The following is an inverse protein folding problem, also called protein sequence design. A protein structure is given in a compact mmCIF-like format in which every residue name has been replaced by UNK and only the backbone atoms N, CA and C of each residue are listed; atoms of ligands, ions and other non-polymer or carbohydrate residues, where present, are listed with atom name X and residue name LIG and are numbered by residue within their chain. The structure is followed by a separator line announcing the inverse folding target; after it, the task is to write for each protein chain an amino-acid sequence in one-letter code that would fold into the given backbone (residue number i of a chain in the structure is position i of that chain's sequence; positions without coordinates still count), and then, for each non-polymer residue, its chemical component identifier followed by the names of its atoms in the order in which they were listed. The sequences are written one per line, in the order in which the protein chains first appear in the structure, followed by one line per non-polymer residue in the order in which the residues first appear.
data_IF_741390010565
#
_entry.id   IF_741390010565
#
_cell.length_a   1.000
_cell.length_b   1.000
_cell.length_c   1.000
_cell.angle_alpha   90.00
_cell.angle_beta   90.00
_cell.angle_gamma   90.00
#
_symmetry.space_group_name_H-M   'P 1'
#
loop_
_entity.id
_entity.type
_entity.pdbx_description
1 polymer ?
#
# COMPACT_ATOMS: atom_id res chain seq x y z
N UNK A 1 -7.66 -37.25 -58.35
CA UNK A 1 -7.55 -38.24 -58.00
C UNK A 1 -8.70 -38.20 -56.09
N UNK A 2 -9.73 -38.50 -56.04
CA UNK A 2 -10.41 -39.74 -55.80
C UNK A 2 -10.33 -39.81 -53.98
N UNK A 3 -11.54 -40.12 -53.59
CA UNK A 3 -13.16 -40.20 -53.79
C UNK A 3 -13.73 -40.92 -52.41
N UNK A 4 -15.03 -40.18 -52.78
CA UNK A 4 -15.98 -40.88 -52.07
C UNK A 4 -15.99 -40.02 -50.16
N UNK A 5 -17.18 -40.48 -48.97
CA UNK A 5 -18.18 -40.30 -49.43
C UNK A 5 -19.22 -39.71 -48.07
N UNK A 6 -19.63 -38.87 -47.91
CA UNK A 6 -21.21 -38.52 -47.79
C UNK A 6 -21.69 -39.40 -47.67
N UNK A 7 -22.36 -39.28 -46.61
CA UNK A 7 -23.67 -39.42 -45.76
C UNK A 7 -24.66 -38.77 -45.62
N UNK A 8 -25.94 -38.36 -46.42
CA UNK A 8 -27.20 -37.38 -45.72
C UNK A 8 -28.12 -37.92 -44.91
N UNK A 9 -28.73 -37.77 -44.24
CA UNK A 9 -29.90 -38.31 -43.97
C UNK A 9 -30.85 -37.13 -43.47
N UNK A 10 -31.70 -37.35 -44.59
CA UNK A 10 -32.95 -35.98 -44.77
C UNK A 10 -34.39 -36.82 -44.06
N UNK A 11 -34.41 -36.08 -42.64
CA UNK A 11 -36.15 -36.92 -42.25
C UNK A 11 -36.63 -35.04 -42.30
N UNK A 12 -38.12 -35.40 -42.72
CA UNK A 12 -39.17 -34.40 -43.47
C UNK A 12 -40.26 -34.27 -42.42
N UNK A 13 -40.73 -33.79 -42.19
CA UNK A 13 -41.71 -33.15 -41.81
C UNK A 13 -43.04 -34.43 -40.85
N UNK A 14 -43.28 -33.76 -40.10
CA UNK A 14 -44.95 -33.81 -39.19
C UNK A 14 -45.37 -32.34 -38.93
N UNK A 15 -45.72 -31.63 -39.52
CA UNK A 15 -47.02 -30.61 -38.54
C UNK A 15 -48.06 -30.80 -37.74
N UNK A 16 -48.41 -30.41 -36.73
CA UNK A 16 -49.13 -30.54 -35.93
C UNK A 16 -49.38 -29.26 -35.36
N UNK A 17 -50.42 -28.36 -35.91
CA UNK A 17 -50.79 -27.33 -35.31
C UNK A 17 -51.83 -27.34 -33.40
N UNK A 18 -51.39 -27.45 -32.71
CA UNK A 18 -52.41 -27.54 -31.48
C UNK A 18 -52.02 -25.55 -31.05
N UNK A 19 -53.30 -24.80 -31.02
CA UNK A 19 -53.49 -23.10 -30.37
C UNK A 19 -53.26 -23.89 -29.01
N UNK A 20 -52.59 -23.08 -28.20
CA UNK A 20 -52.69 -23.43 -26.47
C UNK A 20 -51.77 -22.05 -25.80
N UNK A 21 -52.29 -21.26 -25.69
CA UNK A 21 -51.88 -20.67 -24.16
C UNK A 21 -50.65 -19.88 -24.42
N UNK A 22 -49.90 -18.56 -24.56
CA UNK A 22 -48.78 -18.15 -24.81
C UNK A 22 -48.47 -18.19 -23.07
N UNK A 23 -47.73 -18.68 -22.84
CA UNK A 23 -46.36 -18.54 -21.27
C UNK A 23 -46.07 -17.63 -21.36
N UNK A 24 -45.69 -16.54 -21.14
CA UNK A 24 -44.24 -15.93 -21.29
C UNK A 24 -43.58 -16.63 -19.74
N UNK A 25 -42.30 -16.68 -19.94
CA UNK A 25 -41.83 -16.96 -19.26
C UNK A 25 -41.23 -15.78 -18.04
N UNK A 26 -41.28 -15.92 -17.32
CA UNK A 26 -41.24 -14.35 -16.16
C UNK A 26 -39.54 -14.09 -16.60
N UNK A 27 -39.07 -13.01 -16.62
CA UNK A 27 -37.76 -12.58 -16.60
C UNK A 27 -36.80 -13.23 -15.69
N UNK A 28 -35.70 -13.49 -15.99
CA UNK A 28 -34.84 -14.68 -14.98
C UNK A 28 -34.14 -13.09 -14.66
N UNK A 29 -34.00 -13.46 -13.47
CA UNK A 29 -33.32 -12.62 -12.40
C UNK A 29 -32.02 -12.73 -12.99
N UNK A 30 -31.40 -11.59 -13.85
CA UNK A 30 -30.16 -11.39 -14.54
C UNK A 30 -29.20 -10.96 -13.02
N UNK A 31 -28.31 -12.70 -13.28
CA UNK A 31 -27.28 -12.25 -12.12
C UNK A 31 -25.82 -11.85 -12.38
N UNK A 32 -26.04 -10.60 -12.90
CA UNK A 32 -25.89 -9.17 -13.09
C UNK A 32 -25.28 -8.47 -12.67
N UNK A 33 -24.23 -9.05 -11.09
CA UNK A 33 -23.69 -8.76 -10.23
C UNK A 33 -22.78 -7.40 -10.40
N UNK A 34 -22.78 -6.55 -11.42
CA UNK A 34 -22.27 -5.46 -11.47
C UNK A 34 -21.90 -4.87 -10.43
N UNK A 35 -20.34 -4.38 -9.79
CA UNK A 35 -20.15 -3.91 -8.57
C UNK A 35 -20.19 -2.36 -8.30
N UNK A 36 -21.00 -2.46 -7.24
CA UNK A 36 -21.92 -1.20 -7.13
C UNK A 36 -21.49 -0.04 -6.64
N UNK A 37 -20.77 0.10 -7.61
CA UNK A 37 -19.89 1.62 -7.58
C UNK A 37 -20.66 2.67 -8.57
N UNK A 38 -21.50 2.39 -9.46
CA UNK A 38 -22.15 2.94 -10.11
C UNK A 38 -22.78 4.24 -10.31
N UNK A 39 -22.44 4.88 -8.87
CA UNK A 39 -22.89 6.93 -8.36
C UNK A 39 -22.01 6.77 -7.23
N UNK A 40 -20.84 6.15 -6.81
CA UNK A 40 -20.38 6.62 -5.51
C UNK A 40 -18.98 7.77 -6.36
N UNK A 41 -18.96 8.79 -5.74
CA UNK A 41 -17.81 9.65 -5.72
C UNK A 41 -16.26 8.37 -5.15
N UNK A 42 -15.07 8.69 -5.90
CA UNK A 42 -13.76 8.18 -5.55
C UNK A 42 -13.32 8.65 -4.38
N UNK A 43 -12.80 7.79 -3.18
CA UNK A 43 -12.54 8.88 -2.14
C UNK A 43 -11.09 9.19 -2.32
N UNK A 44 -10.21 8.25 -3.29
CA UNK A 44 -9.17 9.07 -3.96
C UNK A 44 -8.95 9.14 -5.49
N UNK A 45 -8.87 9.93 -6.34
CA UNK A 45 -8.32 9.72 -7.63
C UNK A 45 -7.43 9.86 -7.96
N UNK A 46 -6.03 9.35 -8.42
CA UNK A 46 -4.69 9.70 -9.01
C UNK A 46 -4.60 9.09 -10.43
N UNK A 47 -4.81 9.95 -11.60
CA UNK A 47 -4.24 9.21 -12.68
C UNK A 47 -5.84 8.63 -13.34
N UNK A 48 -5.98 7.24 -13.79
CA UNK A 48 -6.34 6.36 -14.14
C UNK A 48 -6.78 5.13 -13.10
N UNK A 49 -5.88 5.46 -11.67
CA UNK A 49 -6.09 4.76 -10.29
C UNK A 49 -7.20 5.44 -9.12
N UNK A 50 -8.32 4.92 -8.93
CA UNK A 50 -9.41 5.03 -8.23
C UNK A 50 -9.55 4.04 -6.88
N UNK A 51 -9.79 4.95 -5.88
CA UNK A 51 -9.92 4.26 -4.99
C UNK A 51 -11.52 4.27 -4.06
N UNK A 52 -12.06 3.19 -3.73
CA UNK A 52 -13.65 3.29 -3.70
C UNK A 52 -13.20 2.77 -1.63
N UNK A 53 -14.00 3.00 -1.03
CA UNK A 53 -14.20 2.60 0.36
C UNK A 53 -16.04 3.21 1.00
N UNK A 54 -15.91 2.15 1.54
CA UNK A 54 -17.25 2.56 2.96
C UNK A 54 -16.52 2.83 3.85
N UNK A 55 -17.07 4.33 4.98
CA UNK A 55 -17.10 4.89 6.07
C UNK A 55 -17.89 4.00 6.96
N UNK A 56 -17.30 3.34 8.24
CA UNK A 56 -17.78 2.93 9.10
C UNK A 56 -18.15 4.21 10.18
N UNK A 57 -18.98 3.76 11.29
CA UNK A 57 -19.21 4.68 12.25
C UNK A 57 -18.18 5.09 12.84
N UNK A 58 -16.91 4.07 13.08
CA UNK A 58 -15.60 4.36 13.72
C UNK A 58 -14.61 5.45 13.47
N UNK A 59 -14.79 5.90 12.54
CA UNK A 59 -13.81 6.45 11.67
C UNK A 59 -12.80 6.36 10.88
N UNK A 60 -13.10 5.16 10.09
CA UNK A 60 -12.07 3.95 9.50
C UNK A 60 -12.97 3.74 8.49
N UNK A 61 -12.45 3.93 7.12
CA UNK A 61 -12.42 3.51 6.23
C UNK A 61 -12.22 1.73 5.86
N UNK A 62 -12.69 1.05 5.45
CA UNK A 62 -12.76 -0.64 5.62
C UNK A 62 -13.32 -1.01 3.88
N UNK A 63 -12.28 -1.97 3.61
CA UNK A 63 -12.00 -3.06 2.45
C UNK A 63 -12.07 -2.09 1.27
N UNK A 64 -11.15 -1.21 0.60
CA UNK A 64 -10.47 -0.85 0.19
C UNK A 64 -10.42 -1.47 -1.55
N UNK A 65 -11.25 -0.58 -1.96
CA UNK A 65 -11.59 -1.18 -3.51
C UNK A 65 -11.18 -0.32 -4.39
N UNK A 66 -9.76 -1.16 -5.03
CA UNK A 66 -8.75 -0.29 -5.99
C UNK A 66 -9.60 -0.24 -7.74
N UNK A 67 -9.54 0.66 -7.89
CA UNK A 67 -9.85 0.12 -10.00
C UNK A 67 -8.71 0.83 -10.44
N UNK A 68 -8.46 0.29 -11.67
CA UNK A 68 -7.79 1.15 -12.64
C UNK A 68 -8.38 1.23 -13.92
N UNK A 69 -8.90 2.55 -14.30
CA UNK A 69 -9.57 2.89 -15.47
C UNK A 69 -9.56 2.58 -16.53
N UNK A 70 -8.24 2.48 -16.74
CA UNK A 70 -7.70 1.78 -18.12
C UNK A 70 -7.59 0.61 -18.73
N UNK A 71 -7.51 -0.43 -17.86
CA UNK A 71 -7.72 -1.85 -17.82
C UNK A 71 -8.87 -1.99 -17.62
N UNK A 72 -9.80 -1.73 -16.75
CA UNK A 72 -11.44 -2.34 -16.65
C UNK A 72 -10.95 -2.89 -15.27
N UNK A 73 -9.75 -3.42 -14.69
CA UNK A 73 -9.39 -3.64 -13.20
C UNK A 73 -9.41 -3.27 -12.19
N UNK A 74 -10.91 -4.05 -11.50
CA UNK A 74 -11.29 -3.56 -10.19
C UNK A 74 -10.86 -4.82 -9.12
N UNK A 75 -10.38 -4.59 -7.98
CA UNK A 75 -10.46 -5.45 -6.73
C UNK A 75 -10.14 -5.02 -5.24
N UNK A 76 -11.16 -5.80 -4.56
CA UNK A 76 -11.29 -5.57 -2.88
C UNK A 76 -10.04 -6.07 -1.87
N UNK A 77 -9.48 -5.20 -1.24
CA UNK A 77 -9.00 -5.89 -0.25
C UNK A 77 -9.46 -5.20 0.95
N UNK A 78 -8.95 -5.99 2.15
CA UNK A 78 -9.60 -5.78 3.59
C UNK A 78 -8.54 -5.09 4.13
N UNK A 79 -7.71 -3.91 3.75
CA UNK A 79 -7.26 -2.59 3.93
C UNK A 79 -7.79 -1.57 4.64
N UNK A 80 -7.36 -1.14 5.70
CA UNK A 80 -7.95 0.19 6.59
C UNK A 80 -7.43 1.51 6.29
N UNK A 81 -8.16 2.64 6.50
CA UNK A 81 -7.29 4.11 6.54
C UNK A 81 -8.15 4.81 7.38
N UNK A 82 -7.55 5.53 8.03
CA UNK A 82 -8.70 6.83 8.40
C UNK A 82 -9.48 7.39 8.02
N UNK A 83 -10.48 7.91 8.34
CA UNK A 83 -11.46 8.86 7.33
C UNK A 83 -10.90 10.19 8.18
N UNK A 84 -10.32 10.56 8.20
CA UNK A 84 -10.30 12.18 8.47
C UNK A 84 -9.45 13.02 7.57
N UNK A 85 -9.72 14.26 7.24
CA UNK A 85 -9.46 15.06 6.52
C UNK A 85 -8.14 15.84 6.64
N UNK A 86 -7.04 15.28 5.64
CA UNK A 86 -5.62 15.75 5.53
C UNK A 86 -5.07 14.07 5.91
N UNK A 87 -5.63 13.44 6.11
CA UNK A 87 -4.86 11.75 6.29
C UNK A 87 -5.72 10.71 5.33
N UNK A 88 -5.90 11.70 4.64
CA UNK A 88 -6.37 10.56 2.90
C UNK A 88 -5.46 9.75 2.67
N UNK A 89 -5.61 8.44 1.75
CA UNK A 89 -4.51 7.95 1.33
C UNK A 89 -3.82 8.54 0.60
N UNK A 90 -2.52 8.52 0.05
CA UNK A 90 -1.74 8.75 -1.42
C UNK A 90 -1.62 7.72 -2.19
N UNK A 91 -1.76 7.94 -3.33
CA UNK A 91 -1.83 6.82 -4.76
C UNK A 91 -0.51 7.42 -6.01
N UNK A 92 0.35 6.29 -5.53
CA UNK A 92 1.38 6.76 -7.03
C UNK A 92 1.13 5.60 -7.75
N UNK A 93 1.81 5.39 -9.38
CA UNK A 93 2.12 5.03 -9.92
C UNK A 93 4.02 4.65 -10.59
N UNK A 94 4.30 3.39 -10.38
CA UNK A 94 5.49 3.42 -10.88
C UNK A 94 6.26 2.12 -10.90
N UNK A 95 6.90 1.66 -11.43
CA UNK A 95 7.66 0.00 -11.62
C UNK A 95 8.40 0.26 -10.89
N UNK A 96 8.07 -0.39 -10.06
CA UNK A 96 8.86 -1.25 -8.56
C UNK A 96 9.07 -2.41 -8.51
N UNK A 97 8.84 -3.06 -9.47
CA UNK A 97 9.57 -4.62 -9.79
C UNK A 97 10.22 -4.46 -11.02
N UNK A 98 10.89 -4.14 -11.94
CA UNK A 98 11.23 -4.18 -12.84
C UNK A 98 10.96 -4.55 -14.16
N UNK A 99 9.34 -4.77 -13.91
CA UNK A 99 9.21 -5.56 -15.51
C UNK A 99 8.87 -5.11 -16.84
N UNK A 100 8.58 -3.58 -16.45
CA UNK A 100 7.76 -2.29 -17.48
C UNK A 100 6.47 -1.94 -17.31
N UNK A 101 5.97 -2.72 -16.77
CA UNK A 101 4.58 -2.02 -15.79
C UNK A 101 4.41 -1.61 -14.86
N UNK A 102 3.67 -0.20 -14.15
CA UNK A 102 3.50 0.17 -13.33
C UNK A 102 2.63 -0.31 -12.43
N UNK A 103 3.07 -0.54 -11.33
CA UNK A 103 1.95 -0.68 -9.94
C UNK A 103 1.25 0.27 -9.28
N UNK A 104 0.19 -0.08 -8.79
CA UNK A 104 -0.54 1.20 -7.99
C UNK A 104 -0.17 1.00 -6.90
N UNK A 105 0.91 1.84 -5.89
CA UNK A 105 1.21 2.07 -4.09
C UNK A 105 -0.25 3.31 -4.08
N UNK A 106 -0.81 2.40 -2.65
CA UNK A 106 -1.91 3.05 -2.28
C UNK A 106 -1.12 2.95 -0.72
N UNK A 107 -0.50 4.51 -0.12
CA UNK A 107 -0.23 4.66 0.99
C UNK A 107 -1.41 4.71 2.31
N UNK A 108 -2.04 4.28 2.81
CA UNK A 108 -2.62 4.28 4.05
C UNK A 108 -2.29 4.75 5.27
N UNK A 109 -3.20 6.02 5.66
CA UNK A 109 -2.84 6.69 6.81
C UNK A 109 -3.39 5.48 8.28
N UNK A 110 -2.88 4.93 8.79
CA UNK A 110 -2.73 3.73 10.04
C UNK A 110 -3.48 4.58 11.68
N UNK A 111 -2.46 5.59 11.69
CA UNK A 111 -2.52 6.23 12.91
C UNK A 111 -1.70 7.76 12.81
N UNK A 112 -2.67 8.46 13.29
CA UNK A 112 -2.31 10.36 14.01
C UNK A 112 -2.93 10.86 14.60
N UNK A 113 -1.63 11.87 15.50
CA UNK A 113 -1.88 12.81 16.27
C UNK A 113 -0.63 13.13 16.84
N UNK A 114 -0.69 13.88 17.77
CA UNK A 114 0.66 14.59 18.73
C UNK A 114 1.42 13.47 18.67
N UNK A 115 2.89 13.28 18.41
CA UNK A 115 3.84 12.75 17.95
C UNK A 115 3.74 11.48 17.22
N UNK A 116 2.74 10.93 16.64
CA UNK A 116 1.98 10.24 15.75
C UNK A 116 1.52 10.12 14.84
N UNK A 117 2.59 9.65 13.56
CA UNK A 117 1.79 9.31 12.07
C UNK A 117 2.19 7.90 11.77
N UNK A 118 1.48 7.19 11.79
CA UNK A 118 1.64 5.83 11.12
C UNK A 118 0.97 5.50 9.69
N UNK A 119 1.60 5.31 8.55
CA UNK A 119 1.08 4.89 7.19
C UNK A 119 2.02 2.92 7.03
N UNK A 120 0.79 2.93 5.86
CA UNK A 120 1.11 1.31 5.71
C UNK A 120 1.16 1.52 4.10
N UNK A 121 1.99 0.60 3.46
CA UNK A 121 2.18 0.70 1.77
C UNK A 121 1.41 -0.76 1.15
N UNK A 122 0.51 -0.30 0.12
CA UNK A 122 -0.25 -1.71 -0.62
C UNK A 122 0.31 -1.37 -1.69
N UNK A 123 0.99 -2.43 -2.60
CA UNK A 123 1.14 -2.35 -3.77
C UNK A 123 0.57 -3.42 -5.21
N UNK A 124 0.01 -3.02 -5.86
CA UNK A 124 -0.73 -3.47 -6.77
C UNK A 124 -0.08 -3.60 -7.80
N UNK A 125 0.20 -5.25 -8.22
CA UNK A 125 0.51 -5.05 -9.56
C UNK A 125 -0.37 -5.68 -10.06
N UNK A 126 -0.79 -5.06 -11.37
CA UNK A 126 -2.40 -5.36 -11.99
C UNK A 126 -2.17 -6.92 -12.85
N UNK A 127 -0.83 -7.40 -12.81
CA UNK A 127 -0.68 -8.78 -13.44
C UNK A 127 -0.24 -9.94 -12.52
N UNK A 128 -0.46 -9.81 -11.20
CA UNK A 128 -0.59 -10.74 -10.19
C UNK A 128 -1.82 -10.57 -9.67
N UNK A 129 -2.21 -11.68 -8.98
CA UNK A 129 -3.40 -11.49 -7.86
C UNK A 129 -3.44 -11.61 -6.71
N UNK A 130 -2.14 -10.83 -6.15
CA UNK A 130 -1.61 -10.59 -5.03
C UNK A 130 -0.68 -9.54 -4.83
N UNK A 131 -1.10 -8.65 -3.26
CA UNK A 131 -0.58 -7.75 -3.53
C UNK A 131 1.24 -8.08 -3.48
N UNK A 132 2.55 -7.13 -3.91
CA UNK A 132 3.88 -7.30 -3.74
C UNK A 132 4.08 -6.63 -2.27
N UNK A 133 5.33 -7.88 -1.66
CA UNK A 133 5.38 -7.61 -0.12
C UNK A 133 6.68 -6.61 0.12
N UNK A 134 5.98 -5.76 1.21
CA UNK A 134 7.50 -4.44 1.47
C UNK A 134 7.59 -5.39 2.72
N UNK A 135 8.62 -5.19 2.80
CA UNK A 135 9.56 -5.36 3.84
C UNK A 135 9.68 -4.53 5.24
N UNK A 136 8.74 -5.08 6.43
CA UNK A 136 8.79 -4.14 7.64
C UNK A 136 10.09 -2.77 8.06
N UNK A 137 9.52 -1.79 7.80
CA UNK A 137 10.59 -0.96 8.17
C UNK A 137 10.97 -0.30 9.58
N UNK A 138 10.18 -0.86 10.86
CA UNK A 138 10.10 -0.63 11.88
C UNK A 138 11.02 -1.78 12.54
N UNK A 139 10.70 -2.82 12.08
CA UNK A 139 11.61 -3.96 12.21
C UNK A 139 13.02 -3.81 11.66
N UNK A 140 13.15 -3.54 10.71
CA UNK A 140 14.53 -3.86 9.69
C UNK A 140 15.09 -2.50 10.47
N UNK A 141 14.82 -1.56 10.66
CA UNK A 141 14.85 -0.31 11.57
C UNK A 141 15.87 -0.41 13.21
N UNK A 142 14.71 -1.82 13.55
CA UNK A 142 15.53 -1.84 14.91
C UNK A 142 16.41 -2.88 14.89
N UNK A 143 16.75 -3.59 13.99
CA UNK A 143 17.64 -4.84 13.79
C UNK A 143 19.00 -4.07 13.49
N UNK A 144 18.83 -3.29 12.63
CA UNK A 144 20.19 -1.65 12.23
C UNK A 144 20.77 -1.18 12.89
N UNK A 145 19.56 -0.06 13.76
CA UNK A 145 19.80 1.16 14.38
C UNK A 145 20.12 0.68 16.12
N UNK A 146 21.34 1.22 16.35
CA UNK A 146 21.33 0.65 18.03
C UNK A 146 21.71 2.11 18.43
N UNK A 147 21.20 2.87 19.76
CA UNK A 147 21.75 4.08 20.38
C UNK A 147 22.33 3.97 21.65
N UNK A 148 22.96 4.69 21.99
CA UNK A 148 24.51 4.64 23.27
C UNK A 148 24.41 5.67 23.69
N UNK A 149 24.53 5.97 25.15
CA UNK A 149 24.75 7.09 25.65
C UNK A 149 26.38 7.54 25.86
N UNK A 150 27.38 8.55 25.26
CA UNK A 150 28.62 9.24 25.77
C UNK A 150 28.59 10.05 26.72
N UNK A 151 29.79 10.30 27.53
CA UNK A 151 30.33 11.16 28.23
C UNK A 151 31.12 11.67 27.86
N UNK A 152 31.40 13.29 26.96
CA UNK A 152 32.13 13.89 26.41
C UNK A 152 32.75 15.22 26.80
N UNK A 153 33.67 15.23 27.30
CA UNK A 153 33.50 17.00 28.31
C UNK A 153 32.73 17.45 29.23
N UNK A 154 32.21 16.68 30.01
CA UNK A 154 31.05 17.10 30.97
C UNK A 154 29.95 17.08 30.55
N UNK A 155 29.46 16.83 29.15
CA UNK A 155 28.50 16.12 28.50
C UNK A 155 27.91 15.15 28.06
N UNK A 156 26.41 14.90 27.78
CA UNK A 156 26.04 13.37 27.76
C UNK A 156 25.68 13.85 26.26
N UNK A 157 26.11 12.74 25.61
CA UNK A 157 25.84 12.94 23.87
C UNK A 157 24.88 11.46 23.73
N UNK A 158 24.36 11.33 22.89
CA UNK A 158 23.16 10.21 22.30
C UNK A 158 23.68 9.83 21.19
N UNK A 159 24.71 8.77 20.96
CA UNK A 159 25.63 8.22 19.95
C UNK A 159 24.75 7.20 19.20
N UNK A 160 23.90 7.13 17.75
CA UNK A 160 23.56 6.09 17.06
C UNK A 160 24.45 5.68 15.78
N UNK A 161 24.40 4.35 15.56
CA UNK A 161 25.12 3.60 14.75
C UNK A 161 24.32 2.33 13.81
N UNK A 162 24.98 2.79 12.61
CA UNK A 162 24.07 2.13 11.50
C UNK A 162 25.40 1.58 11.35
N UNK A 163 25.22 -0.51 11.00
CA UNK A 163 26.01 -0.68 10.24
C UNK A 163 26.82 -0.22 8.92
N UNK A 164 28.44 -0.27 8.78
CA UNK A 164 29.02 0.54 7.40
C UNK A 164 29.13 1.84 7.60
N UNK A 165 28.39 2.23 8.52
CA UNK A 165 28.54 4.10 8.53
C UNK A 165 29.60 4.32 9.69
N UNK A 166 29.25 6.00 9.55
CA UNK A 166 29.86 6.61 10.95
C UNK A 166 29.22 7.17 11.89
N UNK A 167 29.33 6.82 12.92
CA UNK A 167 28.41 6.86 13.93
C UNK A 167 27.68 8.41 13.81
N UNK A 168 26.15 8.61 14.47
CA UNK A 168 25.96 9.85 13.64
C UNK A 168 25.78 10.47 15.46
N UNK A 169 26.44 11.85 16.27
CA UNK A 169 25.86 12.77 17.52
C UNK A 169 24.28 12.84 17.28
N UNK A 170 23.41 12.51 17.73
CA UNK A 170 21.62 13.23 17.77
C UNK A 170 21.74 14.66 19.19
N UNK A 171 21.70 15.55 18.43
CA UNK A 171 21.33 17.14 19.19
C UNK A 171 20.43 16.45 20.26
N UNK A 172 20.38 16.21 21.65
CA UNK A 172 19.86 15.91 22.34
C UNK A 172 20.10 16.60 23.66
N UNK A 173 19.70 17.79 24.61
CA UNK A 173 19.72 18.07 25.73
C UNK A 173 19.29 17.36 27.14
N UNK A 174 19.70 16.21 27.29
CA UNK A 174 19.28 14.94 28.02
C UNK A 174 20.53 15.25 29.40
N UNK A 175 20.02 16.85 29.90
CA UNK A 175 21.14 16.80 31.16
C UNK A 175 20.22 15.83 32.17
N UNK A 176 21.17 14.43 32.89
CA UNK A 176 21.03 13.38 33.69
C UNK A 176 19.77 12.78 33.37
N UNK A 177 19.17 12.31 31.85
CA UNK A 177 18.22 11.19 31.69
C UNK A 177 19.52 10.13 30.69
N UNK A 178 19.21 8.90 31.61
CA UNK A 178 19.41 7.90 30.41
C UNK A 178 18.36 7.42 29.66
N UNK A 179 17.79 8.16 29.41
CA UNK A 179 16.88 7.78 27.89
C UNK A 179 17.88 7.44 26.37
N UNK A 180 17.34 6.88 26.30
CA UNK A 180 17.41 6.55 24.68
C UNK A 180 16.07 6.56 23.34
N UNK A 181 16.21 7.10 22.22
CA UNK A 181 15.28 7.50 21.37
C UNK A 181 14.20 5.95 20.90
N UNK A 182 13.24 6.33 21.01
CA UNK A 182 12.67 4.64 20.40
C UNK A 182 11.95 5.01 18.77
N UNK A 183 11.62 3.97 18.03
CA UNK A 183 11.07 3.80 17.13
C UNK A 183 9.66 3.21 16.82
N UNK A 184 8.96 3.63 16.42
CA UNK A 184 7.06 3.18 15.90
C UNK A 184 6.30 4.06 16.22
N UNK A 185 6.12 5.33 16.49
CA UNK A 185 4.96 6.65 16.66
C UNK A 185 5.46 7.33 15.62
N UNK A 186 6.10 6.97 14.45
CA UNK A 186 6.06 7.73 13.28
C UNK A 186 6.64 7.17 11.67
N UNK A 187 6.31 6.73 11.07
CA UNK A 187 6.44 5.70 10.26
C UNK A 187 5.63 6.33 8.73
N UNK A 188 6.41 6.69 8.33
CA UNK A 188 6.07 7.48 6.60
C UNK A 188 6.66 6.94 5.60
N UNK A 189 5.81 6.17 4.75
CA UNK A 189 6.02 6.22 3.42
C UNK A 189 5.42 7.00 2.42
N UNK A 190 6.26 6.65 1.16
CA UNK A 190 6.41 7.72 0.37
C UNK A 190 6.82 7.12 -0.83
N UNK A 191 6.55 7.89 -2.47
CA UNK A 191 7.08 7.50 -3.69
C UNK A 191 8.15 9.08 -3.69
N UNK A 192 9.47 8.75 -3.96
CA UNK A 192 10.26 9.91 -4.25
C UNK A 192 10.48 10.36 -6.07
N UNK A 193 10.74 11.25 -6.33
CA UNK A 193 11.37 12.14 -7.67
C UNK A 193 11.84 11.18 -8.15
N UNK A 194 12.47 9.81 -7.95
CA UNK A 194 13.56 8.80 -8.79
C UNK A 194 12.35 7.52 -8.73
N UNK A 195 11.21 7.97 -8.26
CA UNK A 195 10.06 6.43 -8.37
C UNK A 195 10.10 5.68 -7.37
N UNK A 196 10.91 5.74 -6.60
CA UNK A 196 11.18 4.41 -5.61
C UNK A 196 10.57 4.78 -4.30
N UNK A 197 10.33 3.65 -3.87
CA UNK A 197 9.73 3.44 -2.85
C UNK A 197 10.96 3.68 -1.44
N UNK A 198 10.54 4.97 -0.44
CA UNK A 198 11.10 4.86 0.77
C UNK A 198 9.85 4.88 1.56
N UNK A 199 10.60 4.96 3.38
CA UNK A 199 10.01 4.97 4.53
C UNK A 199 10.81 5.20 5.59
N UNK A 200 10.37 6.76 5.82
CA UNK A 200 10.82 6.90 7.00
C UNK A 200 10.48 6.56 8.63
N UNK A 201 11.39 6.22 9.30
CA UNK A 201 10.94 5.96 11.06
C UNK A 201 12.05 7.13 11.91
N UNK A 202 11.01 7.97 12.44
CA UNK A 202 11.54 8.39 13.38
C UNK A 202 11.90 8.11 14.60
N UNK A 203 13.13 8.50 15.15
CA UNK A 203 13.81 8.15 16.14
C UNK A 203 13.42 9.64 17.51
N UNK A 204 12.59 9.08 18.37
CA UNK A 204 11.43 9.70 19.40
C UNK A 204 11.73 9.39 20.57
N UNK A 205 12.67 10.61 21.42
CA UNK A 205 12.15 10.45 22.81
C UNK A 205 10.85 10.39 23.63
N UNK A 206 10.52 9.65 25.07
CA UNK A 206 9.44 9.59 25.49
C UNK A 206 8.30 11.34 25.43
N UNK A 207 8.83 12.27 24.83
CA UNK A 207 8.13 13.48 24.83
C UNK A 207 7.32 13.87 23.82
N UNK A 208 7.78 12.67 23.01
CA UNK A 208 7.52 12.83 21.18
C UNK A 208 8.34 13.41 20.23
N UNK A 209 9.02 13.78 20.79
CA UNK A 209 10.26 15.10 19.85
C UNK A 209 11.22 14.13 19.60
N UNK A 210 11.14 13.99 18.29
CA UNK A 210 11.77 13.26 16.87
C UNK A 210 13.70 14.22 17.10
N UNK A 211 14.88 13.34 17.33
CA UNK A 211 16.04 13.77 17.72
C UNK A 211 16.56 13.40 16.60
N UNK A 212 16.12 12.42 15.40
CA UNK A 212 16.76 11.78 14.16
C UNK A 212 15.77 11.03 13.46
N UNK A 213 15.84 10.92 12.28
CA UNK A 213 15.13 10.18 11.50
C UNK A 213 15.60 8.80 10.45
N UNK A 214 15.53 7.48 10.19
CA UNK A 214 15.78 7.26 9.59
C UNK A 214 15.19 6.39 7.94
N UNK A 215 16.24 7.00 6.93
CA UNK A 215 15.20 6.57 5.60
C UNK A 215 15.59 5.45 5.04
N UNK A 216 14.50 4.81 5.12
CA UNK A 216 15.13 2.99 4.02
C UNK A 216 14.53 3.51 2.80
N UNK A 217 15.26 3.43 2.03
CA UNK A 217 14.85 3.14 0.08
C UNK A 217 14.49 1.60 0.22
N UNK A 218 13.61 1.58 -0.83
CA UNK A 218 13.46 -0.15 -1.05
C UNK A 218 13.82 -0.57 -3.00
N UNK A 219 14.37 -1.33 -3.09
CA UNK A 219 14.64 -2.66 -4.14
C UNK A 219 13.66 -3.64 -4.32
N UNK A 220 13.47 -4.09 -5.42
CA UNK A 220 12.90 -5.64 -5.70
C UNK A 220 13.64 -6.32 -5.92
N UNK A 221 13.36 -7.29 -5.08
CA UNK A 221 14.62 -8.88 -4.10
C UNK A 221 13.18 -9.77 -4.10
N UNK A 222 13.76 -10.97 -5.14
CA UNK A 222 13.26 -12.20 -5.18
C UNK A 222 11.62 -11.64 -4.84
N UNK A 223 10.90 -11.34 -5.47
CA UNK A 223 9.63 -10.80 -5.37
C UNK A 223 8.64 -10.57 -4.15
N UNK A 224 9.89 -9.94 -4.03
CA UNK A 224 9.10 -8.84 -2.46
C UNK A 224 10.35 -7.31 -2.97
N UNK A 225 9.59 -6.15 -2.32
CA UNK A 225 10.23 -4.83 -1.82
C UNK A 225 11.32 -5.15 -0.29
N UNK A 226 12.44 -5.43 -0.64
CA UNK A 226 13.53 -5.21 0.33
C UNK A 226 14.30 -3.69 0.51
N UNK A 227 14.43 -3.80 1.68
CA UNK A 227 15.60 -2.69 1.83
C UNK A 227 16.74 -3.01 0.99
N UNK A 228 16.98 -1.54 0.13
CA UNK A 228 18.41 -1.63 -0.69
C UNK A 228 19.32 -0.37 -0.07
N UNK A 229 18.78 0.79 0.93
CA UNK A 229 19.36 1.58 1.07
C UNK A 229 19.15 2.02 2.79
N UNK A 230 19.76 2.57 3.40
CA UNK A 230 19.24 3.15 5.05
C UNK A 230 20.53 4.51 5.03
N UNK A 231 19.88 5.46 5.73
CA UNK A 231 20.43 6.58 5.99
C UNK A 231 19.92 7.06 7.36
N UNK A 232 20.28 7.58 7.95
CA UNK A 232 19.89 8.10 9.25
C UNK A 232 20.55 9.33 9.64
N UNK A 233 19.43 10.26 9.29
CA UNK A 233 19.32 12.30 9.28
C UNK A 233 19.53 11.98 10.71
N UNK A 234 20.09 13.36 11.65
CA UNK A 234 19.62 13.91 12.84
C UNK A 234 18.79 14.97 12.13
N UNK A 235 17.96 15.09 13.88
CA UNK A 235 16.56 15.85 13.59
C UNK A 235 17.99 17.78 13.62
N UNK A 236 17.52 18.61 12.81
CA UNK A 236 18.44 19.72 13.43
C UNK A 236 17.53 20.70 15.16
N UNK A 237 18.84 21.10 15.67
CA UNK A 237 18.09 21.65 16.57
C UNK A 237 17.91 22.79 16.47
#
# INVERSE_FOLDING_TARGET
MNHRRFLTILAAFVLLETTGCTFSPAPSPDDSSSPAHSSAAPLVQEGPIRLYATQNSDGVYHHITVENEKTGISRDYDWQTVSSPGYEPLVYQTDLNEDGEAEAVVVTTRGYGTGMYITEPHIVDWNSTRELEVQDPLDYTRDQVSFSILHQDGRQIIQARVPGQSPVALPVNTAHSSELPQFGSVIRYYVDDHNKLNAEVAAQMSDGVAVGTVILQYGWQTGALRVEGITLDPVAS
#
